data_IF_598638447096
#
_entry.id   IF_598638447096
#
_cell.length_a   1.000
_cell.length_b   1.000
_cell.length_c   1.000
_cell.angle_alpha   90.00
_cell.angle_beta   90.00
_cell.angle_gamma   90.00
#
_symmetry.space_group_name_H-M   'P 1'
#
loop_
_entity.id
_entity.type
_entity.pdbx_description
1 polymer ?
#
# COMPACT_ATOMS: atom_id res chain seq x y z
N UNK A 1 8.37 8.10 -0.10
CA UNK A 1 8.90 7.64 -0.96
C UNK A 1 9.11 8.27 -2.55
N UNK A 2 9.53 8.88 -2.86
CA UNK A 2 9.93 9.97 -4.11
C UNK A 2 8.91 9.20 -5.22
N UNK A 3 9.16 8.11 -5.87
CA UNK A 3 8.57 8.03 -6.72
C UNK A 3 6.62 8.01 -6.15
N UNK A 4 6.35 7.46 -4.80
CA UNK A 4 4.99 7.58 -5.11
C UNK A 4 4.47 9.34 -5.14
N UNK A 5 5.10 10.35 -4.64
CA UNK A 5 4.54 11.04 -5.01
C UNK A 5 4.60 11.95 -6.50
N UNK A 6 5.88 11.42 -7.00
CA UNK A 6 6.13 11.61 -8.59
C UNK A 6 4.94 11.10 -9.61
N UNK A 7 4.05 9.97 -8.99
CA UNK A 7 3.37 9.65 -9.63
C UNK A 7 1.94 9.82 -9.41
N UNK A 8 1.92 11.03 -8.68
CA UNK A 8 0.62 11.75 -7.56
C UNK A 8 -0.25 10.97 -6.77
N UNK A 9 0.64 9.56 -5.61
CA UNK A 9 0.11 9.33 -4.77
C UNK A 9 0.45 10.15 -3.84
N UNK A 10 -0.49 10.17 -2.25
CA UNK A 10 0.00 10.95 -0.87
C UNK A 10 -1.07 9.84 -0.45
N UNK A 11 -0.25 9.22 1.23
CA UNK A 11 -1.02 8.66 1.79
C UNK A 11 -0.98 9.62 3.34
N UNK A 12 -2.12 9.66 3.95
CA UNK A 12 -2.43 11.20 4.64
C UNK A 12 -3.15 10.53 5.93
N UNK A 13 -3.67 9.18 6.19
CA UNK A 13 -4.18 8.81 7.25
C UNK A 13 -3.61 7.57 7.66
N UNK A 14 -3.37 6.73 8.50
CA UNK A 14 -3.43 5.74 9.41
C UNK A 14 -4.09 4.82 10.65
N UNK A 15 -4.09 3.73 10.57
CA UNK A 15 -4.43 3.08 12.43
C UNK A 15 -4.35 1.81 12.60
N UNK A 16 -5.08 1.33 13.33
CA UNK A 16 -5.27 0.15 14.19
C UNK A 16 -6.58 -0.34 14.08
N UNK A 17 -7.32 -1.25 13.49
CA UNK A 17 -8.68 -1.55 13.88
C UNK A 17 -8.08 -2.87 14.93
N UNK A 18 -8.79 -3.12 16.13
CA UNK A 18 -8.64 -4.53 16.93
C UNK A 18 -7.43 -4.51 17.19
N UNK A 19 -6.90 -5.80 16.95
CA UNK A 19 -5.14 -5.95 17.68
C UNK A 19 -4.50 -6.27 16.51
N UNK A 20 -4.58 -6.39 15.51
CA UNK A 20 -3.72 -6.14 14.40
C UNK A 20 -3.92 -5.75 12.71
N UNK A 21 -5.26 -5.54 13.03
CA UNK A 21 -5.49 -4.75 11.54
C UNK A 21 -5.68 -3.40 11.06
N UNK A 22 -3.89 -3.22 10.71
CA UNK A 22 -3.94 -1.95 10.43
C UNK A 22 -4.63 -1.55 8.58
N UNK A 23 -4.67 -0.79 8.93
CA UNK A 23 -4.71 0.36 7.85
C UNK A 23 -4.40 1.47 7.36
N UNK A 24 -4.56 1.82 5.88
CA UNK A 24 -4.11 3.30 5.40
C UNK A 24 -5.13 4.05 4.56
N UNK A 25 -5.02 5.39 4.92
CA UNK A 25 -6.28 5.95 3.21
C UNK A 25 -5.44 7.16 2.93
N UNK A 26 -5.01 7.13 1.66
CA UNK A 26 -4.81 8.16 0.79
C UNK A 26 -5.25 8.37 -0.39
N UNK A 27 -5.08 9.66 -1.66
CA UNK A 27 -5.21 9.73 -2.56
C UNK A 27 -4.21 9.86 -3.43
N UNK A 28 -4.65 9.79 -5.27
CA UNK A 28 -4.18 9.25 -5.79
C UNK A 28 -4.60 10.17 -7.11
N UNK A 29 -3.90 11.25 -7.50
CA UNK A 29 -4.24 12.17 -8.65
C UNK A 29 -3.02 11.75 -9.88
N UNK A 30 -2.73 11.27 -10.38
CA UNK A 30 -2.21 10.74 -11.50
C UNK A 30 -1.13 11.82 -12.08
N UNK A 31 0.02 11.85 -12.35
CA UNK A 31 0.61 12.80 -12.84
C UNK A 31 0.86 12.30 -14.75
N UNK A 32 1.15 13.04 -15.22
CA UNK A 32 2.13 12.96 -16.89
C UNK A 32 3.06 11.21 -16.75
N UNK A 33 3.96 11.57 -15.58
CA UNK A 33 4.74 10.45 -15.08
C UNK A 33 3.86 9.11 -15.04
N UNK A 34 2.78 9.53 -14.16
CA UNK A 34 2.22 8.16 -14.50
C UNK A 34 1.43 7.56 -15.45
N UNK A 35 0.98 8.33 -16.57
CA UNK A 35 0.50 7.63 -17.82
C UNK A 35 1.04 7.89 -18.68
N UNK A 36 0.35 6.65 -19.75
CA UNK A 36 1.21 6.64 -21.30
C UNK A 36 0.17 7.97 -22.20
N UNK A 37 0.68 8.10 -23.28
CA UNK A 37 0.65 9.23 -24.20
C UNK A 37 -0.93 9.71 -24.23
N UNK A 38 -1.76 8.85 -23.84
CA UNK A 38 -3.42 8.33 -24.13
C UNK A 38 -3.97 9.38 -22.78
N UNK A 39 -3.01 9.41 -22.11
CA UNK A 39 -3.22 10.00 -20.36
C UNK A 39 -3.89 8.77 -19.60
N UNK A 40 -3.93 7.57 -19.94
CA UNK A 40 -4.39 6.64 -19.01
C UNK A 40 -3.24 6.18 -18.37
N UNK A 41 -3.66 6.01 -17.12
CA UNK A 41 -1.85 5.70 -15.77
C UNK A 41 -2.09 4.28 -16.51
N UNK A 42 -0.33 3.47 -16.42
CA UNK A 42 -0.06 2.66 -16.90
C UNK A 42 -0.38 1.51 -15.92
N UNK A 43 -0.67 0.15 -16.38
CA UNK A 43 -1.02 -1.03 -15.46
C UNK A 43 -0.05 -0.71 -13.93
N UNK A 44 1.25 -0.55 -14.39
CA UNK A 44 2.37 -0.82 -14.07
C UNK A 44 2.06 -0.35 -12.05
N UNK A 45 1.63 1.03 -12.90
CA UNK A 45 1.63 2.04 -11.95
C UNK A 45 0.61 1.66 -10.35
N UNK A 46 -0.38 1.23 -11.15
CA UNK A 46 -1.27 0.81 -10.34
C UNK A 46 -0.91 -0.23 -9.23
N UNK A 47 -0.13 -1.20 -9.77
CA UNK A 47 0.65 -2.06 -8.61
C UNK A 47 1.29 -1.41 -7.28
N UNK A 48 2.56 -0.02 -8.25
CA UNK A 48 3.38 0.58 -6.88
C UNK A 48 2.32 0.95 -6.16
N UNK A 49 1.21 1.89 -6.43
CA UNK A 49 0.20 2.28 -5.52
C UNK A 49 -0.09 1.55 -4.70
N UNK A 50 -0.63 0.15 -5.11
CA UNK A 50 -1.65 -0.83 -4.25
C UNK A 50 -0.08 -1.56 -3.14
N UNK A 51 0.48 -1.55 -3.71
CA UNK A 51 1.47 -2.34 -2.98
C UNK A 51 2.10 -1.47 -1.85
N UNK A 52 2.15 0.09 -2.44
CA UNK A 52 2.65 0.39 -1.14
C UNK A 52 1.59 1.00 0.16
N UNK A 53 0.22 0.70 -0.42
CA UNK A 53 -0.99 1.16 0.08
C UNK A 53 -0.88 -0.42 1.27
N UNK A 54 -0.77 -1.14 0.74
CA UNK A 54 -0.62 -2.84 1.31
C UNK A 54 0.54 -2.58 2.59
N UNK A 55 1.42 -2.26 2.17
CA UNK A 55 2.95 -1.98 3.32
C UNK A 55 2.74 -1.26 4.37
N UNK A 56 1.87 0.30 4.34
CA UNK A 56 1.74 1.18 4.86
C UNK A 56 0.87 0.94 6.01
N UNK A 57 0.10 -0.13 5.51
CA UNK A 57 -1.45 -0.60 6.11
C UNK A 57 -0.59 -1.68 7.24
N UNK A 58 0.27 -2.74 6.93
CA UNK A 58 1.09 -3.99 7.65
C UNK A 58 1.88 -3.11 8.56
N UNK A 59 2.80 -1.90 8.17
CA UNK A 59 3.64 -0.97 8.99
C UNK A 59 2.85 -0.17 9.90
N UNK A 60 1.77 0.17 9.68
CA UNK A 60 0.84 0.75 10.95
C UNK A 60 0.36 -0.08 11.92
N UNK A 61 0.23 -1.50 12.28
CA UNK A 61 -0.31 -2.39 13.16
C UNK A 61 1.54 -2.70 13.67
N UNK A 62 2.56 -2.38 13.13
CA UNK A 62 3.78 -3.14 13.76
C UNK A 62 4.47 -2.11 14.54
N UNK A 63 5.16 -2.74 15.28
CA UNK A 63 5.58 -1.50 16.47
C UNK A 63 7.18 -1.83 16.61
N UNK A 64 7.57 -0.97 17.13
CA UNK A 64 8.96 -0.64 17.12
C UNK A 64 9.89 -0.77 16.07
N UNK A 65 10.51 -1.99 15.65
CA UNK A 65 11.55 -2.74 15.09
C UNK A 65 11.12 -3.48 14.08
N UNK A 66 9.78 -3.55 14.05
CA UNK A 66 9.39 -4.47 13.62
C UNK A 66 9.05 -3.94 12.16
N UNK A 67 8.73 -4.53 10.90
CA UNK A 67 8.69 -3.93 9.59
C UNK A 67 8.43 -4.68 8.67
N UNK A 68 7.31 -4.54 7.34
CA UNK A 68 7.80 -4.85 6.13
C UNK A 68 9.04 -5.44 5.73
N UNK A 69 9.66 -6.53 5.37
CA UNK A 69 10.75 -7.23 4.62
C UNK A 69 10.62 -7.02 3.26
N UNK A 70 9.55 -7.85 2.74
CA UNK A 70 9.71 -7.98 0.78
C UNK A 70 8.19 -8.72 1.01
N UNK A 71 7.46 -8.45 -0.61
CA UNK A 71 6.82 -9.13 -1.46
C UNK A 71 6.69 -10.10 -1.70
N UNK A 72 6.28 -10.65 -1.28
CA UNK A 72 6.30 -12.58 -1.35
C UNK A 72 5.50 -12.83 -2.81
N UNK A 73 4.16 -12.39 -2.52
CA UNK A 73 3.12 -12.37 -3.71
C UNK A 73 2.18 -11.32 -3.69
N UNK A 74 1.56 -10.64 -4.71
CA UNK A 74 0.58 -9.95 -5.32
C UNK A 74 0.43 -10.34 -6.28
N UNK A 75 -1.21 -10.22 -6.42
CA UNK A 75 -2.11 -9.81 -7.30
C UNK A 75 -2.81 -8.73 -7.63
N UNK A 76 -2.62 -7.97 -8.68
CA UNK A 76 -3.43 -7.03 -9.22
C UNK A 76 -4.56 -6.94 -10.35
N UNK A 77 -6.08 -6.73 -10.09
CA UNK A 77 -6.50 -6.50 -11.23
C UNK A 77 -7.07 -5.15 -11.31
N UNK A 78 -7.11 -4.92 -12.68
CA UNK A 78 -7.83 -3.49 -13.31
C UNK A 78 -8.73 -3.55 -14.14
N UNK A 79 -9.73 -2.83 -13.44
CA UNK A 79 -10.85 -3.13 -13.90
C UNK A 79 -11.58 -1.57 -14.24
N UNK A 80 -11.19 -0.55 -14.30
CA UNK A 80 -11.17 0.87 -14.70
C UNK A 80 -9.74 1.18 -15.18
N UNK A 81 -9.80 2.41 -16.35
CA UNK A 81 -8.49 2.72 -15.85
C UNK A 81 -9.17 4.31 -15.35
N UNK A 82 -7.29 4.04 -15.02
CA UNK A 82 -7.31 5.55 -13.95
C UNK A 82 -6.90 7.09 -15.23
N UNK A 83 -7.35 7.79 -14.98
CA UNK A 83 -6.63 9.01 -16.06
C UNK A 83 -6.23 10.23 -15.59
N UNK A 84 -5.30 10.63 -16.08
CA UNK A 84 -4.40 11.82 -15.94
C UNK A 84 -5.79 12.93 -15.20
N UNK A 85 -4.82 13.82 -13.81
CA UNK A 85 -5.80 14.72 -13.14
C UNK A 85 -6.89 13.80 -12.47
N UNK A 86 -6.93 12.97 -12.89
CA UNK A 86 -8.45 12.17 -11.71
C UNK A 86 -8.51 12.02 -10.64
N UNK A 87 -9.17 11.87 -9.90
CA UNK A 87 -8.98 12.19 -8.35
C UNK A 87 -9.34 10.78 -8.07
N UNK A 88 -8.68 9.77 -7.93
CA UNK A 88 -8.61 8.68 -6.51
C UNK A 88 -8.59 8.41 -5.53
N UNK A 89 -9.50 7.82 -4.36
CA UNK A 89 -8.73 7.02 -3.21
C UNK A 89 -8.42 6.15 -3.09
N UNK A 90 -7.06 5.68 -2.44
CA UNK A 90 -6.61 4.92 -1.82
C UNK A 90 -6.44 4.23 -0.69
N UNK A 91 -6.93 3.03 -0.17
CA UNK A 91 -7.26 2.17 1.01
C UNK A 91 -6.14 1.14 0.78
N UNK A 92 -5.90 0.88 2.10
CA UNK A 92 -4.65 -0.31 2.51
C UNK A 92 -5.22 -0.67 3.53
N UNK A 93 -5.55 -2.26 3.78
CA UNK A 93 -6.15 -2.68 4.77
C UNK A 93 -5.58 -4.32 5.27
N UNK A 94 -4.97 -4.41 6.17
CA UNK A 94 -4.35 -5.59 6.54
C UNK A 94 -5.58 -6.80 6.72
N UNK A 95 -5.57 -7.68 6.23
CA UNK A 95 -6.41 -8.63 6.70
C UNK A 95 -6.41 -9.95 7.55
N UNK A 96 -4.99 -10.23 7.83
CA UNK A 96 -4.35 -11.16 8.54
C UNK A 96 -2.85 -10.56 8.71
N UNK A 97 -2.41 -10.85 10.03
CA UNK A 97 -0.98 -10.53 10.94
C UNK A 97 -1.12 -11.94 11.24
N UNK A 98 -0.22 -12.17 11.03
CA UNK A 98 0.84 -13.17 11.50
C UNK A 98 2.12 -12.81 12.00
N UNK A 99 2.99 -13.95 12.87
CA UNK A 99 4.37 -13.79 13.05
C UNK A 99 5.35 -13.34 12.32
N UNK A 100 5.46 -13.76 11.08
CA UNK A 100 6.10 -13.36 10.23
C UNK A 100 5.50 -13.35 8.57
N UNK A 101 4.16 -13.40 8.72
CA UNK A 101 3.35 -13.05 7.21
C UNK A 101 2.05 -12.38 7.35
N UNK A 102 2.29 -11.75 6.68
CA UNK A 102 1.15 -10.67 6.76
C UNK A 102 -0.04 -10.78 5.44
N UNK A 103 -1.01 -10.68 4.83
CA UNK A 103 -1.82 -10.75 4.22
C UNK A 103 -2.61 -9.37 4.50
N UNK A 104 -2.51 -8.99 3.23
CA UNK A 104 -3.00 -7.43 2.95
C UNK A 104 -4.29 -7.60 1.42
N UNK A 105 -4.55 -5.99 1.98
CA UNK A 105 -5.43 -6.10 0.62
C UNK A 105 -5.46 -4.52 0.29
N UNK A 106 -5.74 -4.05 -0.93
CA UNK A 106 -5.84 -2.52 -1.25
C UNK A 106 -6.32 -2.13 -2.39
N UNK A 107 -7.56 -0.88 -2.75
CA UNK A 107 -8.02 -0.64 -3.41
C UNK A 107 -7.94 0.84 -3.72
N UNK A 108 -8.20 1.41 -5.33
CA UNK A 108 -8.29 2.38 -5.65
C UNK A 108 -9.20 2.98 -6.74
N UNK A 109 -10.29 3.55 -5.83
CA UNK A 109 -11.43 3.67 -6.20
C UNK A 109 -11.63 5.25 -6.98
N UNK A 110 -13.08 5.71 -7.54
CA UNK A 110 -13.15 6.79 -8.13
C UNK A 110 -13.70 7.78 -6.68
N UNK A 111 -13.61 8.72 -6.50
CA UNK A 111 -14.87 9.61 -5.58
C UNK A 111 -15.92 9.40 -5.43
N UNK A 112 -16.16 8.92 -6.57
CA UNK A 112 -17.99 8.12 -6.99
C UNK A 112 -18.10 6.61 -6.06
N UNK A 113 -17.04 5.99 -5.60
CA UNK A 113 -16.66 4.73 -5.21
C UNK A 113 -16.55 3.79 -5.97
N UNK A 114 -16.65 4.08 -7.38
CA UNK A 114 -16.34 2.72 -8.70
C UNK A 114 -14.86 2.74 -8.57
N UNK A 115 -14.86 0.89 -8.04
CA UNK A 115 -13.49 0.58 -7.85
C UNK A 115 -12.83 0.36 -9.22
N UNK A 116 -11.21 1.10 -9.03
CA UNK A 116 -10.54 1.49 -10.30
C UNK A 116 -9.44 0.14 -10.35
N UNK A 117 -9.64 -0.03 -9.69
CA UNK A 117 -7.96 -1.46 -9.76
C UNK A 117 -8.09 -1.77 -7.92
N UNK A 118 -7.82 -3.12 -7.55
CA UNK A 118 -7.30 -3.84 -6.61
C UNK A 118 -6.22 -4.92 -6.51
N UNK A 119 -5.71 -4.98 -5.18
CA UNK A 119 -4.44 -6.12 -4.95
C UNK A 119 -4.89 -6.93 -3.96
N UNK A 120 -4.70 -7.92 -3.89
CA UNK A 120 -4.10 -8.80 -2.96
C UNK A 120 -2.60 -9.19 -2.66
N UNK A 121 -1.82 -9.10 -1.61
CA UNK A 121 -0.77 -9.16 -1.24
C UNK A 121 -0.31 -10.26 -0.10
N UNK A 122 0.85 -11.03 -0.58
CA UNK A 122 1.45 -11.76 0.83
C UNK A 122 2.97 -11.04 1.38
N UNK A 123 3.38 -10.66 2.67
CA UNK A 123 4.37 -9.89 2.65
C UNK A 123 5.18 -10.65 4.22
N UNK A 124 6.51 -11.01 3.63
CA UNK A 124 7.41 -11.44 4.91
C UNK A 124 7.74 -10.02 5.55
N UNK A 125 7.50 -10.24 7.18
CA UNK A 125 7.34 -9.68 8.18
C UNK A 125 8.84 -9.87 8.80
N UNK A 126 9.54 -8.51 8.90
CA UNK A 126 10.48 -8.90 9.69
C UNK A 126 10.36 -8.55 11.21
N UNK A 127 10.46 -9.34 12.63
CA UNK A 127 10.33 -8.86 13.41
C UNK A 127 11.82 -8.95 14.41
N UNK A 128 11.98 -7.66 15.08
CA UNK A 128 12.77 -7.81 15.67
C UNK A 128 13.27 -8.44 16.93
N UNK A 129 14.43 -9.29 17.18
CA UNK A 129 14.72 -10.19 18.37
C UNK A 129 15.12 -9.27 19.70
N UNK A 130 15.01 -9.57 20.46
CA UNK A 130 15.49 -9.37 22.29
C UNK A 130 16.90 -9.06 21.81
N UNK A 131 17.82 -9.57 21.24
CA UNK A 131 19.25 -9.59 20.95
C UNK A 131 19.55 -8.39 20.35
N UNK A 132 18.85 -8.39 18.79
CA UNK A 132 18.79 -7.55 17.87
C UNK A 132 18.47 -5.87 18.53
N UNK A 133 17.54 -5.58 19.71
CA UNK A 133 17.01 -4.82 19.87
C UNK A 133 18.72 -4.23 21.26
N UNK A 134 19.21 -5.16 22.03
CA UNK A 134 19.81 -5.05 22.62
C UNK A 134 21.07 -4.75 22.18
N UNK A 135 21.36 -5.15 21.35
CA UNK A 135 22.78 -4.78 20.02
C UNK A 135 22.45 -3.34 19.59
N UNK A 136 21.29 -3.07 19.50
CA UNK A 136 21.16 -1.99 18.82
C UNK A 136 20.51 -0.91 19.65
N UNK A 137 20.57 -1.27 20.95
CA UNK A 137 20.48 0.24 22.55
C UNK A 137 21.69 0.15 22.77
N UNK A 138 22.72 -0.44 22.32
CA UNK A 138 24.43 0.13 22.37
C UNK A 138 24.94 0.54 21.43
#
# INVERSE_FOLDING_TARGET
MAVIGAIGGAFETYGVDGEDLGWVSGTFTPTALACNPHGAVQAGVHSVILDAAMNFAINAALVGRDRTEATIEMTTELMRPALLEGHYVVRGDVVRLTRQIAYAEATIASDEGKLISRSTGTFLVHRSTQTEMCSAGI
#
